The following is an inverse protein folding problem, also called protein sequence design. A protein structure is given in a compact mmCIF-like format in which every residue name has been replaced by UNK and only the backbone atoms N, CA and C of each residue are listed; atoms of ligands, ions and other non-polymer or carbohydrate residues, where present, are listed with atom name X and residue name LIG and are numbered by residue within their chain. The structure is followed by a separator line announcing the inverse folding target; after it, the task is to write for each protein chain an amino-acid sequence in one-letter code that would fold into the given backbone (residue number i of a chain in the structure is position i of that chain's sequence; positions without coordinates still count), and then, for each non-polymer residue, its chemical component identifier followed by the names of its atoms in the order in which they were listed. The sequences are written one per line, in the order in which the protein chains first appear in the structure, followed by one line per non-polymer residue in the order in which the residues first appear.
data_IF_580836702538
#
_entry.id   IF_580836702538
#
_cell.length_a   1.000
_cell.length_b   1.000
_cell.length_c   1.000
_cell.angle_alpha   90.00
_cell.angle_beta   90.00
_cell.angle_gamma   90.00
#
_symmetry.space_group_name_H-M   'P 1'
#
loop_
_entity.id
_entity.type
_entity.pdbx_description
1 polymer ?
#
# COMPACT_ATOMS: atom_id res chain seq x y z
N UNK A 1 -63.02 -1.49 -32.73
CA UNK A 1 -62.86 -0.88 -31.74
C UNK A 1 -62.14 -1.37 -31.00
N UNK A 2 -60.85 -1.75 -30.99
CA UNK A 2 -59.66 -2.27 -30.04
C UNK A 2 -60.15 -1.97 -28.36
N UNK A 3 -59.89 -2.78 -27.03
CA UNK A 3 -59.43 -2.39 -26.10
C UNK A 3 -58.85 -3.76 -25.20
N UNK A 4 -57.76 -3.45 -25.75
CA UNK A 4 -56.60 -4.44 -24.58
C UNK A 4 -56.80 -4.19 -22.87
N UNK A 5 -56.19 -5.39 -22.50
CA UNK A 5 -56.03 -4.85 -20.92
C UNK A 5 -54.98 -6.04 -20.07
N UNK A 6 -54.18 -5.90 -20.87
CA UNK A 6 -53.02 -6.73 -20.13
C UNK A 6 -53.24 -6.43 -18.40
N UNK A 7 -52.72 -7.20 -17.53
CA UNK A 7 -52.32 -7.16 -16.62
C UNK A 7 -50.47 -7.36 -16.23
N UNK A 8 -49.71 -6.47 -15.83
CA UNK A 8 -48.71 -6.56 -15.50
C UNK A 8 -48.55 -7.54 -14.18
N UNK A 9 -47.67 -9.11 -14.65
CA UNK A 9 -47.41 -9.86 -13.45
C UNK A 9 -45.86 -9.22 -13.00
N UNK A 10 -46.30 -9.18 -11.37
CA UNK A 10 -44.87 -8.22 -10.33
C UNK A 10 -43.83 -9.97 -9.82
N UNK A 11 -43.50 -10.73 -10.49
CA UNK A 11 -42.39 -11.93 -10.15
C UNK A 11 -41.14 -11.30 -10.95
N UNK A 12 -40.63 -10.11 -10.43
CA UNK A 12 -38.92 -10.14 -10.42
C UNK A 12 -38.25 -10.86 -8.82
N UNK A 13 -37.05 -11.75 -9.40
CA UNK A 13 -36.31 -12.52 -8.54
C UNK A 13 -35.28 -11.46 -8.20
N UNK A 14 -35.45 -11.22 -6.62
CA UNK A 14 -34.57 -10.46 -5.91
C UNK A 14 -33.34 -10.25 -6.35
N UNK A 15 -32.25 -8.93 -6.91
CA UNK A 15 -31.42 -8.93 -7.18
C UNK A 15 -30.30 -9.45 -6.52
N UNK A 16 -29.57 -10.21 -6.92
CA UNK A 16 -28.85 -10.77 -5.76
C UNK A 16 -27.84 -9.64 -5.37
N UNK A 17 -27.68 -9.62 -3.73
CA UNK A 17 -26.68 -9.10 -2.98
C UNK A 17 -25.63 -9.71 -3.52
N UNK A 18 -24.84 -8.78 -4.23
CA UNK A 18 -23.17 -8.89 -4.34
C UNK A 18 -22.64 -8.46 -2.83
N UNK A 19 -21.98 -9.92 -2.34
CA UNK A 19 -21.57 -9.60 -1.18
C UNK A 19 -20.19 -9.17 -1.74
N UNK A 20 -20.15 -8.14 -0.62
CA UNK A 20 -18.87 -7.58 -0.44
C UNK A 20 -18.01 -8.22 0.33
N UNK A 21 -17.28 -8.90 -0.99
CA UNK A 21 -16.01 -9.84 0.04
C UNK A 21 -15.18 -8.22 -0.01
N UNK A 22 -15.23 -8.97 0.99
CA UNK A 22 -13.75 -7.69 1.88
C UNK A 22 -12.82 -7.68 1.19
N UNK A 23 -11.39 -6.87 1.14
CA UNK A 23 -10.53 -6.71 0.61
C UNK A 23 -9.78 -8.11 1.36
N UNK A 24 -9.16 -8.70 0.13
CA UNK A 24 -8.48 -10.30 0.43
C UNK A 24 -7.44 -10.07 1.64
N UNK A 25 -6.61 -10.80 2.07
CA UNK A 25 -5.85 -10.78 2.64
C UNK A 25 -4.77 -10.69 2.07
N UNK A 26 -4.49 -10.74 0.87
CA UNK A 26 -3.15 -10.40 -0.03
C UNK A 26 -3.63 -8.83 -0.61
N UNK A 27 -4.85 -8.22 -0.32
CA UNK A 27 -5.23 -7.08 -0.78
C UNK A 27 -4.82 -5.78 0.53
N UNK A 28 -4.97 -6.43 1.48
CA UNK A 28 -4.23 -5.94 3.10
C UNK A 28 -3.05 -6.17 3.05
N UNK A 29 -2.24 -7.14 2.86
CA UNK A 29 -0.83 -7.02 2.44
C UNK A 29 -0.30 -5.93 1.52
N UNK A 30 -1.06 -6.19 0.32
CA UNK A 30 -0.48 -5.22 -0.66
C UNK A 30 -0.66 -3.88 -0.43
N UNK A 31 -1.10 -3.32 0.85
CA UNK A 31 -1.82 -2.13 0.91
C UNK A 31 -0.91 -1.50 1.95
N UNK A 32 -0.24 -2.46 3.25
CA UNK A 32 0.41 -2.04 4.27
C UNK A 32 2.25 -1.60 4.02
N UNK A 33 2.15 -2.20 1.95
CA UNK A 33 3.41 -2.13 1.19
C UNK A 33 3.26 -0.93 0.41
N UNK A 34 2.17 0.26 0.31
CA UNK A 34 2.62 1.29 -0.35
C UNK A 34 3.21 2.63 0.38
N UNK A 35 4.76 2.53 0.10
CA UNK A 35 5.10 3.91 1.00
C UNK A 35 4.10 4.80 0.11
N UNK A 36 4.45 6.04 0.91
CA UNK A 36 3.71 7.37 0.62
C UNK A 36 4.19 7.71 -0.93
N UNK A 37 3.51 8.24 -2.08
CA UNK A 37 3.87 8.83 -3.05
C UNK A 37 4.74 9.68 -2.57
N UNK A 38 5.96 9.59 -2.87
CA UNK A 38 6.65 11.20 -2.18
C UNK A 38 7.40 10.18 -1.17
N UNK A 39 8.56 9.07 -1.40
CA UNK A 39 9.58 8.83 -0.72
C UNK A 39 9.71 9.29 0.54
N UNK A 40 10.03 9.35 1.63
CA UNK A 40 10.58 10.20 2.36
C UNK A 40 12.02 10.36 2.33
N UNK A 41 12.88 11.04 2.16
CA UNK A 41 14.69 11.49 1.67
C UNK A 41 14.50 12.11 2.37
N UNK A 42 15.84 11.66 2.92
CA UNK A 42 16.93 12.98 4.26
C UNK A 42 18.19 12.87 3.11
N UNK A 43 18.99 13.95 3.89
CA UNK A 43 20.65 14.41 3.85
C UNK A 43 21.22 13.25 4.96
N UNK A 44 21.83 12.58 4.33
CA UNK A 44 22.48 11.78 5.31
C UNK A 44 24.00 11.73 5.43
N UNK A 45 24.42 11.43 6.05
CA UNK A 45 26.27 11.37 5.56
C UNK A 45 26.49 9.86 5.36
N UNK A 46 26.93 9.92 4.12
CA UNK A 46 26.67 8.36 3.74
C UNK A 46 28.80 7.94 3.89
N UNK A 47 28.71 7.09 4.60
CA UNK A 47 30.17 6.35 4.64
C UNK A 47 31.07 6.23 3.26
N UNK A 48 30.33 5.22 2.36
CA UNK A 48 31.20 4.63 1.55
C UNK A 48 31.00 6.01 0.18
N UNK A 49 30.41 7.33 0.55
CA UNK A 49 30.43 8.15 -0.29
C UNK A 49 31.26 9.50 0.26
N UNK A 50 31.75 9.11 1.48
CA UNK A 50 32.38 9.95 1.90
C UNK A 50 32.05 11.50 2.09
N UNK A 51 30.40 11.72 2.41
CA UNK A 51 30.05 13.13 1.94
C UNK A 51 28.38 13.05 2.60
N UNK A 52 27.99 13.86 2.75
CA UNK A 52 26.55 14.57 2.95
C UNK A 52 25.62 14.03 1.40
N UNK A 53 24.78 12.50 1.42
CA UNK A 53 23.92 12.62 0.40
C UNK A 53 22.61 12.25 0.51
N UNK A 54 21.63 12.42 -0.51
CA UNK A 54 20.30 11.78 -0.31
C UNK A 54 20.39 10.28 -0.20
N UNK A 55 19.49 9.50 1.08
CA UNK A 55 18.96 8.88 1.20
C UNK A 55 17.83 8.58 1.16
N UNK A 56 16.88 7.22 1.14
CA UNK A 56 15.70 6.82 0.97
C UNK A 56 15.53 5.87 1.89
N UNK A 57 14.33 5.40 2.26
CA UNK A 57 13.36 4.79 2.79
C UNK A 57 14.24 3.42 2.88
N UNK A 58 15.14 2.84 3.23
CA UNK A 58 15.79 1.13 3.12
C UNK A 58 14.81 0.11 3.84
N UNK A 59 15.43 -0.44 3.93
CA UNK A 59 15.15 -2.00 4.78
C UNK A 59 14.84 -1.26 6.32
N UNK A 60 13.67 -2.28 7.28
CA UNK A 60 13.43 -1.99 8.05
C UNK A 60 13.07 -3.21 9.29
N UNK A 61 14.04 -2.79 10.66
CA UNK A 61 14.34 -4.47 11.14
C UNK A 61 12.73 -4.35 12.30
N UNK A 62 12.19 -5.31 12.33
CA UNK A 62 10.73 -4.99 13.51
C UNK A 62 11.41 -6.30 14.48
N UNK A 63 10.68 -5.91 15.71
CA UNK A 63 10.62 -6.71 16.78
C UNK A 63 9.93 -8.24 16.62
N UNK A 64 9.99 -9.38 17.75
CA UNK A 64 8.94 -10.17 17.77
C UNK A 64 7.16 -9.85 17.74
N UNK A 65 7.40 -8.38 18.36
CA UNK A 65 6.10 -7.71 18.92
C UNK A 65 5.51 -6.77 17.74
N UNK A 66 6.31 -7.29 16.53
CA UNK A 66 6.26 -6.11 15.72
C UNK A 66 6.33 -4.77 15.57
N UNK A 67 6.89 -4.75 16.50
CA UNK A 67 7.33 -3.02 16.60
C UNK A 67 8.81 -2.71 15.92
N UNK A 68 8.71 -1.24 15.43
CA UNK A 68 9.46 -0.90 13.82
C UNK A 68 10.85 -0.56 15.32
N UNK A 69 12.07 -1.76 15.41
CA UNK A 69 13.32 -1.09 15.82
C UNK A 69 14.31 -0.41 15.26
N UNK A 70 14.42 -1.09 13.91
CA UNK A 70 15.11 0.05 13.18
C UNK A 70 14.78 0.45 12.04
N UNK A 71 14.58 1.53 10.93
CA UNK A 71 14.49 2.09 9.92
C UNK A 71 15.79 2.59 9.36
N UNK A 72 16.41 1.98 8.58
CA UNK A 72 17.41 1.82 7.90
C UNK A 72 17.49 3.37 6.43
N UNK A 73 17.84 4.12 6.50
CA UNK A 73 18.55 4.87 4.65
C UNK A 73 19.13 3.89 3.77
N UNK A 74 18.89 4.09 3.29
CA UNK A 74 19.87 3.78 1.95
C UNK A 74 20.03 4.78 0.88
N UNK A 75 21.71 4.92 0.50
CA UNK A 75 22.06 6.12 -0.08
C UNK A 75 21.26 6.28 -1.68
N UNK A 76 20.85 6.96 -2.25
CA UNK A 76 20.61 7.10 -3.54
C UNK A 76 21.54 7.10 -4.37
N UNK A 77 22.56 7.52 -4.09
CA UNK A 77 23.73 7.93 -5.46
C UNK A 77 24.28 6.42 -5.50
N UNK A 78 24.79 5.94 -4.67
CA UNK A 78 25.46 4.52 -4.04
C UNK A 78 24.58 3.30 -4.05
N UNK A 79 23.93 3.34 -3.80
CA UNK A 79 23.08 2.12 -3.39
C UNK A 79 23.54 1.29 -2.42
N UNK A 80 25.02 1.46 -1.84
CA UNK A 80 25.94 0.39 -1.19
C UNK A 80 25.51 1.06 0.20
N UNK A 81 25.81 2.37 0.31
CA UNK A 81 25.64 2.90 1.77
C UNK A 81 24.56 3.18 2.46
N UNK A 82 24.32 2.59 3.70
CA UNK A 82 23.12 2.47 4.92
C UNK A 82 23.75 2.65 5.87
N UNK A 83 22.70 4.11 6.82
CA UNK A 83 22.65 4.53 8.14
C UNK A 83 21.76 4.74 8.87
N UNK A 84 21.23 4.87 9.60
CA UNK A 84 20.45 5.29 10.39
C UNK A 84 20.15 6.92 10.56
N UNK A 85 19.35 7.32 10.65
CA UNK A 85 18.65 8.89 10.72
C UNK A 85 17.46 9.60 10.80
#
# INVERSE_FOLDING_TARGET
MTMESTLPSPDQPAASRSGEQGPSPLELARKRHRPPAGGASRQLECLACERVTPHELGPATYGRDGSLLVQWWTCAECHEGRTVG
#
